data_IF_724214012334
#
_entry.id   IF_724214012334
#
_cell.length_a   1.000
_cell.length_b   1.000
_cell.length_c   1.000
_cell.angle_alpha   90.00
_cell.angle_beta   90.00
_cell.angle_gamma   90.00
#
_symmetry.space_group_name_H-M   'P 1'
#
loop_
_entity.id
_entity.type
_entity.pdbx_description
1 polymer ?
#
# COMPACT_ATOMS: atom_id res chain seq x y z
N UNK A 1 18.71 -34.12 36.28
CA UNK A 1 17.93 -34.85 35.14
C UNK A 1 16.09 -34.01 35.24
N UNK A 2 16.06 -33.09 34.16
CA UNK A 2 14.28 -33.15 34.09
C UNK A 2 14.30 -32.23 32.82
N UNK A 3 13.44 -32.87 32.10
CA UNK A 3 13.44 -32.47 30.27
C UNK A 3 12.32 -30.99 30.43
N UNK A 4 13.09 -30.15 29.73
CA UNK A 4 11.84 -29.35 28.96
C UNK A 4 11.20 -29.91 27.25
N UNK A 5 9.84 -30.40 27.49
CA UNK A 5 9.74 -30.77 26.27
C UNK A 5 9.06 -29.35 25.33
N UNK A 6 8.83 -29.53 23.93
CA UNK A 6 8.93 -28.48 22.97
C UNK A 6 7.79 -27.43 22.83
N UNK A 7 7.64 -26.26 23.10
CA UNK A 7 6.83 -25.24 23.10
C UNK A 7 6.58 -25.37 21.74
N UNK A 8 5.73 -26.38 21.52
CA UNK A 8 4.41 -26.05 20.20
C UNK A 8 3.63 -24.47 20.40
N UNK A 9 3.44 -23.75 19.78
CA UNK A 9 2.54 -23.08 19.14
C UNK A 9 2.26 -22.80 17.83
N UNK A 10 0.62 -23.20 17.94
CA UNK A 10 -0.32 -23.56 16.94
C UNK A 10 -0.55 -22.61 16.36
N UNK A 11 -0.65 -22.90 14.94
CA UNK A 11 -1.58 -21.99 14.05
C UNK A 11 -3.13 -21.55 14.63
N UNK A 12 -3.23 -20.50 14.79
CA UNK A 12 -4.48 -19.61 14.70
C UNK A 12 -5.05 -18.46 14.58
N UNK A 13 -5.51 -18.35 13.55
CA UNK A 13 -6.72 -17.21 13.54
C UNK A 13 -5.98 -15.37 13.77
N UNK A 14 -5.57 -15.26 12.82
CA UNK A 14 -5.62 -13.35 13.00
C UNK A 14 -6.41 -12.86 11.61
N UNK A 15 -7.62 -12.30 11.76
CA UNK A 15 -8.01 -11.66 10.84
C UNK A 15 -7.29 -10.04 11.07
N UNK A 16 -6.64 -9.93 10.99
CA UNK A 16 -6.10 -8.13 10.88
C UNK A 16 -6.58 -7.28 10.61
N UNK A 17 -7.72 -7.33 9.34
CA UNK A 17 -8.03 -6.21 8.98
C UNK A 17 -9.58 -6.00 8.53
N UNK A 18 -10.39 -5.28 9.39
CA UNK A 18 -11.88 -5.15 9.01
C UNK A 18 -12.39 -5.68 7.74
N UNK A 19 -11.70 -5.18 6.57
CA UNK A 19 -11.70 -5.51 5.31
C UNK A 19 -12.14 -7.13 5.29
N UNK A 20 -11.55 -8.39 5.96
CA UNK A 20 -11.66 -9.79 5.43
C UNK A 20 -13.39 -9.66 6.67
N UNK A 21 -13.93 -9.00 6.94
CA UNK A 21 -15.26 -9.49 7.74
C UNK A 21 -16.22 -8.83 6.60
N UNK A 22 -16.00 -7.78 6.12
CA UNK A 22 -16.61 -6.79 5.12
C UNK A 22 -17.26 -7.85 4.02
N UNK A 23 -16.32 -9.08 3.44
CA UNK A 23 -16.47 -9.94 2.48
C UNK A 23 -16.87 -10.82 2.78
N UNK A 24 -17.64 -11.16 3.85
CA UNK A 24 -17.93 -12.58 4.78
C UNK A 24 -19.62 -12.60 3.86
N UNK A 25 -20.14 -11.16 4.09
CA UNK A 25 -21.47 -10.59 3.87
C UNK A 25 -21.81 -11.07 2.46
N UNK A 26 -21.25 -10.87 1.68
CA UNK A 26 -21.17 -10.83 0.11
C UNK A 26 -21.14 -11.83 -0.45
N UNK A 27 -20.84 -13.45 -0.42
CA UNK A 27 -20.74 -14.05 -1.08
C UNK A 27 -21.27 -15.46 -0.76
N UNK A 28 -22.68 -15.42 -0.18
CA UNK A 28 -23.77 -16.09 0.23
C UNK A 28 -24.50 -16.67 -1.23
N UNK A 29 -24.00 -17.15 -2.15
CA UNK A 29 -24.74 -17.72 -3.18
C UNK A 29 -24.95 -19.37 -3.40
N UNK A 30 -26.69 -19.06 -3.40
CA UNK A 30 -27.22 -20.58 -2.69
C UNK A 30 -27.13 -21.93 -3.45
N UNK A 31 -27.12 -23.03 -3.41
CA UNK A 31 -27.19 -24.68 -4.29
C UNK A 31 -26.39 -25.07 -5.82
N UNK A 32 -25.84 -26.03 -5.83
CA UNK A 32 -26.34 -27.28 -5.79
C UNK A 32 -26.31 -27.95 -5.48
N UNK A 33 -26.88 -29.80 -5.37
CA UNK A 33 -26.79 -31.00 -5.13
C UNK A 33 -26.75 -31.37 -6.66
N UNK A 34 -25.50 -31.91 -6.95
CA UNK A 34 -25.50 -32.91 -7.76
C UNK A 34 -24.31 -34.00 -7.85
N UNK A 35 -24.83 -35.38 -7.43
CA UNK A 35 -24.22 -36.62 -7.37
C UNK A 35 -23.86 -37.09 -8.59
N UNK A 36 -22.38 -37.42 -8.41
CA UNK A 36 -22.17 -38.35 -9.81
C UNK A 36 -19.90 -38.76 -9.73
N UNK A 37 -19.98 -39.79 -9.28
CA UNK A 37 -18.31 -40.53 -9.20
C UNK A 37 -17.77 -41.08 -10.91
N UNK A 38 -16.32 -41.03 -10.66
CA UNK A 38 -15.45 -42.24 -11.04
C UNK A 38 -14.13 -41.52 -11.30
N UNK A 39 -13.25 -42.28 -10.68
CA UNK A 39 -11.84 -41.41 -10.71
C UNK A 39 -11.47 -41.80 -12.72
N UNK A 40 -10.50 -40.67 -12.34
CA UNK A 40 -9.44 -40.27 -13.80
C UNK A 40 -8.15 -40.59 -13.17
N UNK A 41 -7.74 -42.21 -13.91
CA UNK A 41 -6.14 -42.02 -13.91
C UNK A 41 -5.52 -40.73 -14.69
N UNK A 42 -4.38 -40.78 -13.84
CA UNK A 42 -3.07 -40.16 -14.26
C UNK A 42 -2.36 -40.24 -15.79
N UNK A 43 -3.16 -39.87 -16.42
CA UNK A 43 -1.77 -39.92 -17.36
C UNK A 43 -1.03 -38.56 -17.29
N UNK A 44 0.43 -38.95 -16.68
CA UNK A 44 1.31 -37.67 -17.35
C UNK A 44 1.59 -37.50 -18.79
N UNK A 45 0.94 -36.41 -19.14
CA UNK A 45 1.27 -35.95 -20.32
C UNK A 45 2.35 -34.65 -19.93
N UNK A 46 3.56 -35.55 -20.64
CA UNK A 46 4.68 -33.95 -20.35
C UNK A 46 4.63 -32.95 -21.57
N UNK A 47 3.90 -32.34 -21.78
CA UNK A 47 3.45 -31.03 -22.80
C UNK A 47 4.97 -30.40 -22.27
N UNK A 48 5.61 -29.94 -22.86
CA UNK A 48 6.76 -28.87 -23.33
C UNK A 48 5.76 -27.78 -22.95
N UNK A 49 6.67 -26.32 -21.93
CA UNK A 49 6.10 -25.35 -21.51
C UNK A 49 5.95 -24.79 -22.64
N UNK A 50 4.38 -24.23 -23.03
CA UNK A 50 4.22 -23.24 -24.21
C UNK A 50 4.98 -21.93 -23.87
N UNK A 51 5.57 -21.20 -24.67
CA UNK A 51 5.92 -19.78 -25.40
C UNK A 51 5.21 -19.11 -24.39
N UNK A 52 5.56 -18.52 -23.33
CA UNK A 52 5.26 -17.40 -22.52
C UNK A 52 4.26 -16.23 -23.62
N UNK A 53 3.38 -15.82 -23.72
CA UNK A 53 2.82 -14.62 -24.65
C UNK A 53 3.49 -13.73 -24.51
N UNK A 54 4.11 -13.02 -25.30
CA UNK A 54 4.98 -11.50 -25.21
C UNK A 54 4.07 -10.33 -24.13
N UNK A 55 4.22 -9.84 -22.94
CA UNK A 55 3.78 -9.06 -22.08
C UNK A 55 3.14 -8.25 -22.99
N UNK A 56 2.36 -7.49 -22.59
CA UNK A 56 2.08 -6.03 -23.08
C UNK A 56 2.46 -4.91 -22.48
N UNK A 57 2.72 -4.08 -23.28
CA UNK A 57 4.36 -2.49 -22.77
C UNK A 57 3.40 -2.34 -21.49
N UNK A 58 2.17 -1.99 -21.45
CA UNK A 58 1.80 -1.39 -19.86
C UNK A 58 2.02 -2.55 -18.79
N UNK A 59 2.01 -3.92 -19.01
CA UNK A 59 2.81 -4.99 -17.69
C UNK A 59 4.05 -4.39 -17.16
N UNK A 60 5.05 -3.98 -18.60
CA UNK A 60 6.43 -3.92 -18.57
C UNK A 60 6.20 -2.48 -17.81
N UNK A 61 5.59 -1.43 -17.90
CA UNK A 61 5.76 -0.28 -17.43
C UNK A 61 5.73 -0.61 -15.25
N UNK A 62 4.41 -1.42 -15.11
CA UNK A 62 3.82 -1.70 -13.87
C UNK A 62 5.61 -2.69 -13.37
N UNK A 63 5.86 -3.72 -14.03
CA UNK A 63 6.69 -4.44 -13.53
C UNK A 63 8.37 -3.25 -13.17
N UNK A 64 8.57 -2.31 -13.82
CA UNK A 64 9.62 -1.02 -13.98
C UNK A 64 9.32 -0.13 -12.52
N UNK A 65 8.21 -0.08 -12.71
CA UNK A 65 7.45 1.05 -11.63
C UNK A 65 8.01 0.16 -10.27
N UNK A 66 7.61 -1.46 -9.67
CA UNK A 66 7.73 -1.86 -8.59
C UNK A 66 9.29 -1.86 -8.47
N UNK A 67 10.09 -2.25 -9.56
CA UNK A 67 11.40 -2.29 -9.20
C UNK A 67 12.37 -1.15 -9.30
N UNK A 68 11.56 -0.01 -9.54
CA UNK A 68 11.99 1.23 -9.07
C UNK A 68 11.76 1.52 -7.86
N UNK A 69 10.37 1.33 -7.24
CA UNK A 69 10.00 1.81 -5.42
C UNK A 69 10.91 0.78 -4.73
N UNK A 70 11.00 -0.23 -5.29
CA UNK A 70 11.57 -1.33 -4.29
C UNK A 70 13.24 -0.61 -4.23
N UNK A 71 13.98 -0.34 -5.13
CA UNK A 71 15.53 -0.31 -4.97
C UNK A 71 15.34 1.35 -4.21
N UNK A 72 14.63 2.27 -4.63
CA UNK A 72 14.39 3.65 -4.29
C UNK A 72 14.04 3.78 -2.77
N UNK A 73 12.75 2.87 -2.32
CA UNK A 73 12.69 3.06 -0.82
C UNK A 73 13.40 1.75 0.35
N UNK A 74 14.14 1.09 -0.39
CA UNK A 74 14.82 -0.45 0.11
C UNK A 74 13.41 -1.19 0.68
N UNK A 75 12.76 -1.28 -0.15
CA UNK A 75 11.63 -2.19 0.02
C UNK A 75 11.79 -3.43 0.10
N UNK A 76 10.86 -4.02 0.38
CA UNK A 76 10.82 -5.99 0.42
C UNK A 76 8.96 -6.16 0.31
N UNK A 77 8.84 -6.74 -0.39
CA UNK A 77 7.41 -7.18 -0.64
C UNK A 77 7.10 -8.71 -0.22
N UNK A 78 6.90 -8.99 0.75
CA UNK A 78 6.53 -10.02 1.70
C UNK A 78 5.63 -10.79 0.96
N UNK A 79 4.33 -10.48 0.20
CA UNK A 79 3.35 -11.64 -0.58
C UNK A 79 2.88 -10.31 -0.82
N UNK A 80 2.27 -10.91 -2.69
CA UNK A 80 1.45 -10.34 -3.05
C UNK A 80 0.14 -11.03 -2.59
N UNK A 81 -0.77 -9.92 -2.43
CA UNK A 81 -2.28 -9.82 -2.13
C UNK A 81 -3.53 -10.22 -3.51
N UNK A 82 -4.43 -11.01 -3.39
CA UNK A 82 -5.44 -11.42 -4.30
C UNK A 82 -6.12 -9.96 -4.02
N UNK A 83 -6.14 -9.78 -3.06
CA UNK A 83 -7.19 -8.63 -2.53
C UNK A 83 -6.59 -7.32 -3.03
N UNK A 84 -7.58 -6.35 -3.15
CA UNK A 84 -7.26 -4.50 -3.51
C UNK A 84 -7.06 -3.93 -2.29
N UNK A 85 -5.80 -4.16 -1.34
CA UNK A 85 -5.78 -4.16 -0.27
C UNK A 85 -4.05 -4.46 0.17
N UNK A 86 -3.71 -3.81 0.81
CA UNK A 86 -1.83 -3.68 1.79
C UNK A 86 -2.03 -3.69 3.02
N UNK A 87 -0.62 -3.69 3.15
CA UNK A 87 -0.21 -3.26 4.35
C UNK A 87 1.55 -3.18 4.38
N UNK A 88 1.69 -1.82 5.42
CA UNK A 88 3.10 -1.28 5.27
C UNK A 88 3.48 -1.35 6.60
N UNK A 89 4.91 -1.71 6.96
CA UNK A 89 5.33 -2.24 8.03
C UNK A 89 7.22 -2.25 8.10
N UNK A 90 7.43 -2.11 9.02
CA UNK A 90 9.17 -1.97 9.43
C UNK A 90 9.20 -3.24 10.55
N UNK A 91 10.34 -3.27 10.30
CA UNK A 91 10.91 -4.67 11.29
C UNK A 91 12.50 -3.82 11.83
N UNK A 92 12.41 -3.59 13.24
CA UNK A 92 13.91 -2.93 13.67
C UNK A 92 14.75 -4.13 14.51
N UNK A 93 15.60 -4.66 13.28
CA UNK A 93 16.46 -5.62 14.00
C UNK A 93 17.34 -5.10 15.49
N UNK A 94 18.24 -6.07 16.52
CA UNK A 94 18.93 -5.89 17.52
C UNK A 94 20.28 -4.91 16.99
N UNK A 95 20.63 -5.16 15.70
CA UNK A 95 21.76 -4.28 14.93
C UNK A 95 21.83 -3.37 14.83
N UNK A 96 20.12 -2.41 15.04
CA UNK A 96 19.90 -1.23 14.89
C UNK A 96 19.09 -1.68 13.06
N UNK A 97 19.58 -2.86 12.38
CA UNK A 97 19.16 -2.42 10.87
C UNK A 97 17.85 -2.86 11.01
N UNK A 98 17.13 -1.39 9.82
CA UNK A 98 15.67 -1.34 9.62
C UNK A 98 15.65 -2.08 8.19
N UNK A 99 14.27 -3.09 8.41
CA UNK A 99 13.77 -3.57 7.34
C UNK A 99 12.34 -3.23 7.11
N UNK A 100 12.06 -2.35 5.63
CA UNK A 100 11.03 -1.98 5.20
C UNK A 100 10.20 -2.92 4.52
N UNK A 101 8.88 -3.23 4.90
CA UNK A 101 7.99 -4.60 4.33
C UNK A 101 6.93 -3.70 3.90
N UNK A 102 6.28 -4.71 2.92
CA UNK A 102 5.01 -4.39 2.34
C UNK A 102 4.30 -5.64 1.95
N UNK A 103 3.20 -6.12 2.03
CA UNK A 103 2.19 -6.98 1.50
C UNK A 103 1.10 -6.02 0.32
N UNK A 104 0.92 -6.25 -0.66
CA UNK A 104 0.03 -5.85 -1.45
C UNK A 104 -0.30 -6.22 -2.68
N UNK A 105 -1.80 -6.10 -3.42
CA UNK A 105 -1.76 -6.46 -4.91
C UNK A 105 -0.58 -6.76 -5.79
N UNK A 106 -0.50 -7.28 -6.14
CA UNK A 106 0.62 -7.10 -7.67
C UNK A 106 -0.09 -5.76 -8.73
N UNK A 107 0.98 -4.85 -8.93
CA UNK A 107 0.32 -3.49 -10.07
C UNK A 107 0.16 -4.90 -11.55
N UNK A 108 -1.14 -4.85 -12.20
CA UNK A 108 -1.95 -4.92 -13.30
C UNK A 108 -2.60 -4.10 -13.94
N UNK A 109 -2.89 -3.41 -13.10
CA UNK A 109 -3.63 -2.05 -14.02
C UNK A 109 -3.93 -0.84 -12.51
N UNK A 110 -4.68 -0.23 -13.10
CA UNK A 110 -4.37 1.16 -12.41
C UNK A 110 -4.98 1.18 -10.49
N UNK A 111 -5.69 0.22 -11.03
CA UNK A 111 -6.40 -0.01 -9.52
C UNK A 111 -4.97 -0.87 -8.44
N UNK A 112 -4.65 -1.96 -8.95
CA UNK A 112 -3.84 -2.36 -8.12
C UNK A 112 -2.07 -1.59 -7.86
N UNK A 113 -1.82 -0.63 -8.84
CA UNK A 113 -0.94 0.09 -8.88
C UNK A 113 -1.59 0.92 -8.26
N UNK A 114 -2.54 1.79 -7.91
CA UNK A 114 -2.63 2.67 -6.92
C UNK A 114 -2.85 2.41 -5.50
N UNK A 115 -3.11 1.11 -5.31
CA UNK A 115 -3.00 0.10 -3.85
C UNK A 115 -1.85 0.40 -3.29
N UNK A 116 -0.54 -0.35 -4.49
CA UNK A 116 0.73 -0.35 -4.29
C UNK A 116 1.79 0.75 -4.00
N UNK A 117 1.39 1.99 -4.64
CA UNK A 117 1.88 2.71 -4.42
C UNK A 117 1.50 3.53 -3.31
N UNK A 118 0.03 3.20 -2.64
CA UNK A 118 -0.32 3.60 -1.36
C UNK A 118 0.51 2.85 -0.48
N UNK A 119 0.72 1.57 -0.62
CA UNK A 119 1.83 1.15 0.96
C UNK A 119 3.26 1.44 0.85
N UNK A 120 3.72 1.66 -0.56
CA UNK A 120 5.13 2.58 -0.42
C UNK A 120 4.85 4.12 -0.29
N UNK A 121 3.54 4.21 -0.27
CA UNK A 121 3.89 5.90 0.70
C UNK A 121 3.68 5.92 1.68
N UNK A 122 3.21 5.06 2.58
CA UNK A 122 3.47 4.78 3.90
C UNK A 122 4.92 4.85 4.32
N UNK A 123 5.76 3.83 3.42
CA UNK A 123 7.05 4.40 3.36
C UNK A 123 8.00 5.67 3.08
N UNK A 124 7.78 6.20 2.03
CA UNK A 124 7.93 7.55 1.87
C UNK A 124 7.52 8.67 2.33
N UNK A 125 6.55 8.46 2.95
CA UNK A 125 6.47 9.89 3.69
C UNK A 125 6.51 9.52 5.67
N UNK A 126 6.87 8.42 5.64
CA UNK A 126 7.35 8.19 6.73
C UNK A 126 6.66 7.35 7.97
N UNK A 127 6.34 6.02 7.88
CA UNK A 127 5.66 5.32 8.84
C UNK A 127 5.25 5.91 9.89
N UNK A 128 4.53 6.55 10.45
CA UNK A 128 3.95 7.20 11.30
C UNK A 128 4.51 9.12 11.79
N UNK A 129 4.48 9.63 10.74
CA UNK A 129 5.14 10.54 10.46
C UNK A 129 3.61 11.90 10.70
N UNK A 130 2.51 11.38 10.21
CA UNK A 130 1.19 12.06 10.44
C UNK A 130 0.60 11.45 11.74
N UNK A 131 -0.07 12.19 12.34
CA UNK A 131 -1.33 11.92 13.73
C UNK A 131 -2.48 13.31 13.37
N UNK A 132 -3.50 12.63 12.98
CA UNK A 132 -4.22 11.28 13.67
C UNK A 132 -4.00 10.31 12.18
N UNK A 133 -3.87 8.84 12.68
CA UNK A 133 -3.55 7.77 11.58
C UNK A 133 -4.40 8.02 10.49
N UNK A 134 -5.88 8.38 10.34
CA UNK A 134 -6.40 8.88 9.11
C UNK A 134 -5.86 10.47 8.17
N UNK A 135 -5.25 11.10 8.57
CA UNK A 135 -4.22 11.32 8.05
C UNK A 135 -3.27 11.44 7.56
N UNK A 136 -2.31 10.32 8.30
CA UNK A 136 -1.18 9.67 7.64
C UNK A 136 -1.99 8.84 6.39
N UNK A 137 -3.51 8.22 6.37
CA UNK A 137 -3.90 7.37 5.00
C UNK A 137 -4.35 8.64 4.11
N UNK A 138 -4.47 9.65 4.21
CA UNK A 138 -4.42 10.66 3.67
C UNK A 138 -3.56 11.28 2.66
N UNK A 139 -2.00 11.43 3.74
CA UNK A 139 -0.73 11.71 2.75
C UNK A 139 -0.25 10.55 1.84
N UNK A 140 -0.38 8.76 2.43
CA UNK A 140 -0.29 8.02 1.69
C UNK A 140 -1.21 7.85 0.14
N UNK A 141 -2.44 8.10 0.43
CA UNK A 141 -3.41 8.17 -0.90
C UNK A 141 -2.72 9.47 -1.68
N UNK A 142 -2.61 10.12 -1.10
CA UNK A 142 -1.80 12.25 -2.40
C UNK A 142 -1.03 11.33 -2.88
N UNK A 143 -0.11 11.16 -1.86
CA UNK A 143 1.78 10.41 -3.10
C UNK A 143 1.48 9.15 -3.65
N UNK A 144 0.62 8.56 -3.52
CA UNK A 144 0.48 7.41 -4.61
C UNK A 144 -0.23 7.93 -5.81
N UNK A 145 -1.01 8.95 -5.61
CA UNK A 145 -1.80 9.72 -6.73
C UNK A 145 -1.10 10.66 -7.74
N UNK A 146 0.07 11.44 -7.03
CA UNK A 146 0.85 12.12 -7.66
C UNK A 146 1.72 11.82 -8.08
N UNK A 147 2.08 10.24 -7.48
CA UNK A 147 3.38 9.30 -8.01
C UNK A 147 2.52 8.79 -9.48
N UNK A 148 1.36 8.24 -9.18
CA UNK A 148 0.96 7.89 -10.88
C UNK A 148 0.66 8.76 -11.78
N UNK A 149 0.15 10.17 -11.49
CA UNK A 149 0.02 11.22 -12.12
C UNK A 149 1.53 11.96 -13.01
N UNK A 150 2.81 12.00 -11.67
CA UNK A 150 4.36 11.88 -12.23
C UNK A 150 4.77 11.10 -13.21
N UNK A 151 4.55 9.42 -13.01
CA UNK A 151 5.05 8.92 -13.87
C UNK A 151 4.08 8.62 -15.08
N UNK A 152 2.88 8.86 -15.51
CA UNK A 152 2.51 8.82 -16.64
C UNK A 152 1.14 8.01 -16.88
N UNK A 153 1.32 7.56 -15.69
CA UNK A 153 0.38 6.29 -15.67
C UNK A 153 -1.20 7.07 -14.82
N UNK A 154 -2.59 6.15 -15.62
CA UNK A 154 -3.58 6.66 -15.74
C UNK A 154 -4.11 6.54 -14.53
N UNK A 155 -4.89 7.22 -13.40
CA UNK A 155 -5.73 7.66 -12.75
C UNK A 155 -7.25 7.88 -12.64
N UNK A 156 -8.05 6.35 -12.67
CA UNK A 156 -9.28 6.59 -13.14
C UNK A 156 -10.06 6.72 -12.21
N UNK A 157 -11.11 7.14 -12.56
CA UNK A 157 -12.62 6.80 -11.66
C UNK A 157 -12.72 6.46 -10.53
N UNK A 158 -12.31 5.02 -10.72
CA UNK A 158 -12.57 4.25 -9.85
C UNK A 158 -11.20 3.93 -8.81
N UNK A 159 -10.08 4.51 -9.19
CA UNK A 159 -8.84 4.29 -8.42
C UNK A 159 -9.54 6.27 -7.39
N UNK A 160 -10.16 7.07 -8.15
CA UNK A 160 -10.55 7.85 -7.08
C UNK A 160 -11.98 7.63 -6.46
N UNK A 161 -12.44 7.04 -6.18
CA UNK A 161 -13.85 6.22 -5.55
C UNK A 161 -13.10 5.65 -4.48
N UNK A 162 -12.27 4.31 -4.92
CA UNK A 162 -11.21 3.72 -4.33
C UNK A 162 -10.68 4.76 -2.74
N UNK A 163 -9.97 5.41 -3.15
CA UNK A 163 -9.21 6.79 -2.15
C UNK A 163 -10.36 7.50 -1.40
N UNK A 164 -11.45 7.60 -2.20
CA UNK A 164 -12.17 8.46 -1.21
C UNK A 164 -13.35 7.04 -0.51
N UNK A 165 -13.46 6.49 -0.54
CA UNK A 165 -13.72 5.42 0.06
C UNK A 165 -12.92 4.65 1.46
N UNK A 166 -11.56 4.55 1.12
CA UNK A 166 -10.45 4.24 2.12
C UNK A 166 -10.33 5.50 3.05
N UNK A 167 -10.41 6.67 2.59
CA UNK A 167 -10.64 7.69 3.13
C UNK A 167 -11.15 8.12 4.21
N UNK A 168 -13.18 8.37 3.83
CA UNK A 168 -14.03 8.39 4.51
C UNK A 168 -14.21 6.56 6.24
N UNK A 169 -13.87 5.93 5.34
CA UNK A 169 -13.77 4.81 6.41
C UNK A 169 -12.45 5.06 7.28
N UNK A 170 -11.66 5.37 7.33
CA UNK A 170 -10.50 5.72 8.42
C UNK A 170 -10.91 6.80 9.02
N UNK A 171 -11.78 7.67 8.42
CA UNK A 171 -11.70 8.98 9.38
C UNK A 171 -13.02 8.09 10.58
N UNK A 172 -14.34 7.13 10.00
CA UNK A 172 -14.97 6.33 10.55
C UNK A 172 -14.30 5.90 11.76
N UNK A 173 -13.39 4.85 11.25
CA UNK A 173 -12.54 4.26 11.76
C UNK A 173 -11.81 5.37 13.53
N UNK A 174 -11.54 6.13 13.06
CA UNK A 174 -10.92 7.48 13.65
C UNK A 174 -11.57 7.49 14.48
N UNK A 175 -13.28 8.35 14.29
CA UNK A 175 -14.08 8.96 14.99
C UNK A 175 -14.67 7.62 16.21
N UNK A 176 -14.78 6.01 15.84
CA UNK A 176 -14.99 5.44 16.91
C UNK A 176 -13.94 5.43 17.64
N UNK A 177 -12.44 5.61 17.51
CA UNK A 177 -11.56 5.23 18.82
C UNK A 177 -11.21 7.11 19.55
N UNK A 178 -12.16 7.99 19.55
CA UNK A 178 -12.34 9.06 20.15
C UNK A 178 -11.54 10.26 19.58
N UNK A 179 -11.27 10.36 18.00
CA UNK A 179 -10.90 11.26 17.29
C UNK A 179 -11.75 13.02 17.66
N UNK A 180 -11.21 13.73 18.45
CA UNK A 180 -11.64 14.96 18.87
C UNK A 180 -12.10 15.63 17.79
N UNK A 181 -11.28 16.00 16.66
CA UNK A 181 -11.23 17.38 15.74
C UNK A 181 -10.57 16.52 14.61
N UNK A 182 -11.76 16.79 13.56
CA UNK A 182 -11.20 16.31 12.33
C UNK A 182 -9.79 17.25 11.51
N UNK A 183 -9.02 16.27 11.05
CA UNK A 183 -8.20 17.52 10.08
C UNK A 183 -8.60 18.06 8.88
N UNK A 184 -8.28 19.14 8.83
CA UNK A 184 -9.27 20.24 7.60
C UNK A 184 -9.03 19.11 6.22
N UNK A 185 -7.56 18.53 5.95
CA UNK A 185 -7.12 17.61 4.57
C UNK A 185 -8.61 16.78 4.34
N UNK A 186 -8.97 16.24 5.45
CA UNK A 186 -10.15 15.16 5.44
C UNK A 186 -11.55 15.45 5.73
N UNK A 187 -11.96 16.78 5.51
CA UNK A 187 -13.29 17.41 5.16
C UNK A 187 -13.82 17.26 3.81
N UNK A 188 -13.65 17.03 2.81
CA UNK A 188 -13.97 16.21 1.95
C UNK A 188 -14.26 15.37 1.62
N UNK A 189 -13.91 14.11 2.43
CA UNK A 189 -14.06 12.74 2.60
C UNK A 189 -14.82 12.29 3.82
N UNK A 190 -15.81 13.44 4.33
CA UNK A 190 -16.48 12.74 5.89
C UNK A 190 -17.35 12.27 5.44
N UNK A 191 -18.20 12.37 4.84
CA UNK A 191 -19.61 12.03 4.03
C UNK A 191 -19.12 11.06 2.90
N UNK A 192 -19.67 9.91 2.51
CA UNK A 192 -19.61 8.81 1.71
C UNK A 192 -20.06 9.26 0.80
N UNK A 193 -19.26 9.18 -0.48
CA UNK A 193 -19.91 9.64 -2.16
C UNK A 193 -20.43 8.31 -2.97
N UNK A 194 -22.13 8.71 -2.93
CA UNK A 194 -22.36 7.96 -3.65
C UNK A 194 -21.98 7.60 -5.61
N UNK A 195 -22.42 6.12 -5.27
CA UNK A 195 -22.09 6.10 -6.99
C UNK A 195 -22.29 6.70 -8.12
N UNK A 196 -23.31 7.17 -8.31
CA UNK A 196 -23.86 8.60 -8.86
C UNK A 196 -23.10 9.70 -9.25
N UNK A 197 -22.14 10.22 -8.14
CA UNK A 197 -21.42 11.44 -7.77
C UNK A 197 -20.24 11.06 -8.66
N UNK A 198 -19.58 11.61 -9.06
CA UNK A 198 -18.31 11.85 -9.70
C UNK A 198 -17.32 12.02 -8.20
N UNK A 199 -16.69 11.25 -8.08
CA UNK A 199 -15.38 10.84 -7.48
C UNK A 199 -14.30 12.77 -6.98
N UNK A 200 -14.30 12.87 -5.99
CA UNK A 200 -13.19 14.08 -6.09
C UNK A 200 -12.00 13.86 -7.12
N UNK A 201 -11.05 14.75 -7.21
CA UNK A 201 -10.08 15.38 -8.48
C UNK A 201 -8.95 14.49 -7.85
N UNK A 202 -8.51 13.92 -8.55
CA UNK A 202 -7.40 13.01 -7.94
C UNK A 202 -6.33 13.39 -6.95
N UNK A 203 -5.79 15.42 -6.72
CA UNK A 203 -5.63 15.78 -6.30
C UNK A 203 -6.72 16.77 -5.72
N UNK A 204 -6.64 17.06 -4.28
CA UNK A 204 -7.38 18.62 -3.85
C UNK A 204 -6.34 20.00 -3.77
N UNK A 205 -5.56 19.36 -4.02
CA UNK A 205 -4.29 20.33 -3.89
C UNK A 205 -3.46 20.36 -5.06
N UNK A 206 -2.42 21.58 -5.25
CA UNK A 206 -1.82 21.23 -6.43
C UNK A 206 -0.95 20.59 -5.97
N UNK A 207 -0.37 20.27 -6.97
CA UNK A 207 1.18 18.75 -6.80
C UNK A 207 2.09 20.39 -6.18
N UNK A 208 2.63 19.18 -5.36
CA UNK A 208 3.52 20.18 -4.34
C UNK A 208 5.09 20.31 -4.92
N UNK A 209 5.54 19.81 -5.81
CA UNK A 209 6.46 19.51 -6.61
C UNK A 209 7.56 18.19 -5.29
N UNK A 210 8.34 17.87 -5.85
CA UNK A 210 9.05 16.51 -6.37
C UNK A 210 9.13 15.92 -4.57
N UNK A 211 8.62 14.83 -4.41
CA UNK A 211 8.50 13.68 -4.03
C UNK A 211 9.28 12.45 -4.53
N UNK A 212 9.75 12.91 -5.43
CA UNK A 212 10.26 11.80 -6.52
C UNK A 212 12.15 12.55 -6.83
N UNK A 213 12.30 13.64 -6.38
CA UNK A 213 13.66 14.36 -6.59
C UNK A 213 14.74 14.80 -5.30
N UNK A 214 14.16 14.03 -4.28
CA UNK A 214 15.17 14.07 -3.16
C UNK A 214 14.90 12.73 -2.86
N UNK A 215 16.45 12.07 -2.98
CA UNK A 215 17.20 10.64 -1.99
C UNK A 215 16.95 10.67 -0.93
N UNK A 216 16.30 9.98 0.00
CA UNK A 216 15.88 9.79 1.08
C UNK A 216 17.42 9.87 1.97
N UNK A 217 18.83 9.22 1.10
CA UNK A 217 20.39 9.21 1.19
C UNK A 217 20.43 10.73 1.18
N UNK A 218 20.05 11.48 0.59
CA UNK A 218 21.17 12.95 0.29
C UNK A 218 20.70 13.95 1.74
N UNK A 219 19.45 13.50 2.47
CA UNK A 219 19.44 14.54 3.83
C UNK A 219 20.74 14.26 4.91
N UNK A 220 21.23 12.96 5.05
CA UNK A 220 21.96 12.41 5.80
C UNK A 220 23.48 12.88 5.75
N UNK A 221 23.82 14.18 4.86
CA UNK A 221 25.28 14.21 4.26
C UNK A 221 26.01 15.40 4.67
N UNK A 222 24.52 16.78 5.29
CA UNK A 222 25.13 17.96 5.25
C UNK A 222 25.56 18.47 7.29
N UNK A 223 26.46 18.16 7.39
CA UNK A 223 26.46 18.79 8.67
C UNK A 223 26.93 20.56 8.51
N UNK A 224 26.47 21.25 9.17
CA UNK A 224 26.80 22.91 8.78
C UNK A 224 27.90 23.05 9.53
N UNK A 225 29.19 23.27 8.40
CA UNK A 225 30.02 23.87 8.77
C UNK A 225 30.00 25.35 9.20
N UNK A 226 29.89 25.57 10.30
CA UNK A 226 30.22 26.73 11.30
C UNK A 226 31.24 27.58 10.93
N UNK A 227 31.41 28.25 10.27
CA UNK A 227 32.46 29.26 10.06
C UNK A 227 32.68 30.66 10.28
N UNK A 228 32.17 30.60 11.73
CA UNK A 228 32.94 31.89 12.55
C UNK A 228 34.17 32.55 11.63
N UNK A 229 34.20 33.65 11.07
CA UNK A 229 35.28 34.32 11.12
C UNK A 229 35.08 36.34 11.62
N UNK A 230 34.50 36.63 12.52
CA UNK A 230 34.87 37.54 13.33
C UNK A 230 35.90 38.40 12.21
N UNK A 231 36.21 39.35 11.99
CA UNK A 231 37.34 40.06 11.56
C UNK A 231 36.90 41.80 12.24
N UNK A 232 37.81 41.88 13.31
CA UNK A 232 37.71 43.41 13.80
C UNK A 232 39.23 43.92 13.32
N UNK A 233 39.04 44.72 13.12
CA UNK A 233 40.53 46.03 12.82
C UNK A 233 40.17 46.90 11.35
N UNK A 234 39.78 47.67 11.64
CA UNK A 234 40.30 48.70 10.84
C UNK A 234 39.56 50.27 11.24
#
# INVERSE_FOLDING_TARGET
MSEHGPIRRGLGDFATTLWDLLHVARNEKPKSSTAGGRPRTAVVDATPPSPARPRGRQQTRYEALVGSMKRRYGLRVVRWRSSTSGCAWTVTYRDGSVARLIESPRPRGPMSCAVFLHEVGHHAIGLGAYRPRCLEEYHAWRWSLETMLELGFNVTDAVRRRRDESLHYAIAKASRRGLKRLPVELVPFLEPRSRAVEPLPALLEAVRGPALLEDPRSVAGETPTTRGASSVAG
#
